data_IF_621399072044
#
_entry.id   IF_621399072044
#
_cell.length_a   1.000
_cell.length_b   1.000
_cell.length_c   1.000
_cell.angle_alpha   90.00
_cell.angle_beta   90.00
_cell.angle_gamma   90.00
#
_symmetry.space_group_name_H-M   'P 1'
#
loop_
_entity.id
_entity.type
_entity.pdbx_description
1 polymer ?
#
# COMPACT_ATOMS: atom_id res chain seq x y z
N UNK A 1 -0.81 -0.21 -6.76
CA UNK A 1 0.41 -0.83 -7.27
C UNK A 1 1.55 -0.89 -7.31
N UNK A 2 2.48 -1.32 -7.57
CA UNK A 2 4.11 -1.00 -7.16
C UNK A 2 4.83 -1.18 -8.34
N UNK A 3 5.99 -0.08 -8.69
CA UNK A 3 7.19 -0.36 -9.57
C UNK A 3 8.00 -1.17 -8.44
N UNK A 4 8.70 -2.27 -9.56
CA UNK A 4 10.15 -2.76 -8.67
C UNK A 4 11.27 -2.19 -9.44
N UNK A 5 12.04 -1.80 -8.47
CA UNK A 5 13.05 -1.20 -9.30
C UNK A 5 13.75 -2.11 -9.29
N UNK A 6 14.82 -2.07 -10.62
CA UNK A 6 15.85 -3.11 -11.10
C UNK A 6 16.85 -2.82 -11.50
N UNK A 7 17.29 -1.38 -11.10
CA UNK A 7 18.66 -0.44 -11.77
C UNK A 7 18.78 0.65 -10.09
N UNK A 8 20.18 0.56 -9.44
CA UNK A 8 20.45 1.19 -8.95
C UNK A 8 20.05 3.15 -9.53
N UNK A 9 19.58 3.53 -8.89
CA UNK A 9 19.03 5.12 -8.94
C UNK A 9 19.16 6.33 -8.19
N UNK A 10 19.47 7.42 -8.43
CA UNK A 10 19.72 8.61 -7.49
C UNK A 10 19.57 9.61 -8.06
N UNK A 11 18.60 10.82 -7.67
CA UNK A 11 18.45 12.18 -8.03
C UNK A 11 18.04 11.73 -10.12
N UNK A 12 17.33 11.21 -10.24
CA UNK A 12 17.22 10.83 -11.83
C UNK A 12 16.30 11.44 -12.03
N UNK A 13 16.69 11.85 -13.75
CA UNK A 13 15.25 12.59 -14.30
C UNK A 13 14.15 12.12 -14.43
N UNK A 14 12.90 12.63 -14.83
CA UNK A 14 11.30 11.99 -14.73
C UNK A 14 11.91 11.04 -16.31
N UNK A 15 12.31 11.44 -17.34
CA UNK A 15 12.54 10.42 -18.59
C UNK A 15 13.08 9.61 -18.52
N UNK A 16 13.95 9.16 -17.20
CA UNK A 16 14.73 7.90 -17.32
C UNK A 16 14.38 7.19 -16.30
N UNK A 17 13.31 7.33 -15.59
CA UNK A 17 12.54 6.54 -14.32
C UNK A 17 11.34 5.41 -14.84
N UNK A 18 11.56 5.29 -15.65
CA UNK A 18 11.05 3.80 -16.17
C UNK A 18 11.69 2.76 -16.55
N UNK A 19 12.79 3.55 -17.02
CA UNK A 19 14.07 2.29 -17.49
C UNK A 19 14.62 1.89 -16.83
N UNK A 20 14.74 2.17 -15.21
CA UNK A 20 15.69 1.57 -14.34
C UNK A 20 14.46 0.38 -13.43
N UNK A 21 13.35 0.19 -14.11
CA UNK A 21 12.14 -1.01 -13.51
C UNK A 21 12.48 -2.37 -13.97
N UNK A 22 12.31 -3.15 -13.16
CA UNK A 22 12.37 -4.47 -13.70
C UNK A 22 10.93 -4.94 -13.87
N UNK A 23 10.08 -4.30 -13.19
CA UNK A 23 8.30 -4.41 -13.71
C UNK A 23 7.56 -3.67 -12.62
N UNK A 24 6.25 -4.75 -12.70
CA UNK A 24 5.40 -4.50 -11.77
C UNK A 24 4.81 -5.50 -11.01
N UNK A 25 4.37 -4.53 -9.42
CA UNK A 25 3.42 -6.00 -8.83
C UNK A 25 2.39 -5.76 -7.83
N UNK A 26 1.44 -6.01 -7.70
CA UNK A 26 0.23 -6.07 -7.00
C UNK A 26 0.66 -5.76 -5.61
N UNK A 27 0.54 -4.40 -4.95
CA UNK A 27 0.82 -4.80 -3.50
C UNK A 27 -0.81 -3.80 -2.85
N UNK A 28 -1.07 -3.96 -1.09
CA UNK A 28 -2.26 -3.95 -0.99
C UNK A 28 -1.39 -3.13 0.11
N UNK A 29 -1.62 -1.86 0.57
CA UNK A 29 -0.81 -1.01 1.64
C UNK A 29 -1.88 -0.94 2.29
N UNK A 30 -1.83 -1.92 3.54
CA UNK A 30 -2.49 -1.49 4.67
C UNK A 30 -2.61 -0.66 5.68
N UNK A 31 -3.29 0.01 6.17
CA UNK A 31 -3.42 1.36 7.34
C UNK A 31 -3.98 0.87 8.21
N UNK A 32 -3.77 0.79 9.30
CA UNK A 32 -4.44 1.28 10.72
C UNK A 32 -4.27 2.54 11.07
N UNK A 33 -5.49 2.74 10.90
CA UNK A 33 -5.86 4.24 10.70
C UNK A 33 -5.83 5.31 11.72
N UNK A 34 -6.48 4.14 13.12
CA UNK A 34 -6.29 4.97 14.29
C UNK A 34 -4.69 4.87 14.79
N UNK A 35 -3.52 4.16 13.67
CA UNK A 35 -2.02 4.96 14.74
C UNK A 35 -1.76 5.98 13.64
N UNK A 36 -2.69 6.40 12.71
CA UNK A 36 -2.25 7.44 11.52
C UNK A 36 -1.76 8.40 12.21
N UNK A 37 -2.21 9.14 13.06
CA UNK A 37 -2.18 10.06 13.93
C UNK A 37 -1.34 9.99 15.34
N UNK A 38 -0.49 10.30 15.76
CA UNK A 38 -0.01 9.89 16.85
C UNK A 38 -0.92 10.86 18.40
N UNK A 39 -1.75 9.75 18.77
CA UNK A 39 -2.20 10.75 19.86
C UNK A 39 -1.25 11.15 21.17
N UNK A 40 -0.18 10.79 21.64
CA UNK A 40 0.98 10.89 22.34
C UNK A 40 1.59 12.17 22.18
N UNK A 41 1.70 12.79 21.12
CA UNK A 41 2.83 13.67 20.99
C UNK A 41 2.02 14.04 19.29
N UNK A 42 0.86 14.84 19.39
CA UNK A 42 0.07 15.10 18.12
C UNK A 42 0.97 16.35 16.92
N UNK A 43 1.94 17.22 17.58
CA UNK A 43 2.94 17.81 17.20
C UNK A 43 3.36 17.38 16.36
N UNK A 44 3.97 15.84 16.71
CA UNK A 44 4.60 15.44 15.78
C UNK A 44 4.21 14.68 14.25
N UNK A 45 2.57 14.82 14.12
CA UNK A 45 1.84 14.72 13.37
C UNK A 45 1.87 13.19 12.92
N UNK A 46 2.27 12.79 11.43
CA UNK A 46 1.82 11.46 11.22
C UNK A 46 2.71 10.33 11.62
N UNK A 47 2.04 9.15 12.13
CA UNK A 47 3.40 7.78 12.17
C UNK A 47 2.86 6.77 10.74
N UNK A 48 3.04 6.95 9.75
CA UNK A 48 3.36 5.98 8.54
C UNK A 48 4.18 4.98 8.44
N UNK A 49 4.96 4.78 9.56
CA UNK A 49 5.93 3.62 9.71
C UNK A 49 5.22 2.41 11.29
N UNK A 50 4.47 2.72 11.90
CA UNK A 50 3.62 2.60 12.90
C UNK A 50 2.16 2.10 12.07
N UNK A 51 1.93 3.01 11.33
CA UNK A 51 0.35 2.60 10.76
C UNK A 51 0.27 2.00 9.72
N UNK A 52 1.39 1.83 8.66
CA UNK A 52 1.47 0.62 7.61
C UNK A 52 2.30 -0.40 7.52
N UNK A 53 3.38 -0.36 8.93
CA UNK A 53 4.27 -1.73 8.54
C UNK A 53 4.36 -2.81 9.40
N UNK A 54 3.04 -3.31 9.97
CA UNK A 54 3.28 -4.24 11.01
C UNK A 54 3.21 -5.36 10.06
N UNK A 55 3.41 -6.75 10.66
CA UNK A 55 3.20 -7.93 10.03
C UNK A 55 1.93 -8.40 9.25
N UNK A 56 2.09 -8.73 7.97
CA UNK A 56 1.80 -8.59 7.06
C UNK A 56 0.93 -7.76 6.42
N UNK A 57 1.19 -6.55 6.32
CA UNK A 57 0.45 -5.06 5.95
C UNK A 57 0.99 -5.09 4.55
N UNK A 58 1.47 -5.26 3.92
CA UNK A 58 1.82 -5.45 2.54
C UNK A 58 1.57 -6.63 1.77
N UNK A 59 0.75 -6.89 1.85
CA UNK A 59 0.42 -8.18 0.64
C UNK A 59 0.80 -8.24 -0.94
N UNK A 60 2.51 -8.63 -1.26
CA UNK A 60 2.78 -8.52 -2.86
C UNK A 60 2.17 -9.29 -3.41
N UNK A 61 2.28 -9.25 -4.41
CA UNK A 61 2.49 -10.51 -5.46
C UNK A 61 1.69 -10.82 -6.81
N UNK A 62 0.55 -11.58 -6.84
CA UNK A 62 1.45 -13.24 -6.66
C UNK A 62 3.08 -13.28 -7.87
N UNK A 63 3.35 -12.11 -8.60
CA UNK A 63 4.13 -12.32 -9.62
C UNK A 63 4.24 -10.98 -10.18
N UNK A 64 5.80 -11.09 -10.37
CA UNK A 64 6.30 -10.26 -11.42
C UNK A 64 5.91 -10.24 -12.58
N UNK A 65 5.19 -8.92 -12.88
CA UNK A 65 5.04 -8.56 -14.68
C UNK A 65 6.37 -7.85 -15.18
N UNK A 66 6.86 -8.66 -16.08
CA UNK A 66 7.81 -7.86 -16.96
C UNK A 66 7.68 -6.62 -17.15
N UNK A 67 8.46 -5.19 -17.46
CA UNK A 67 7.83 -4.12 -17.36
C UNK A 67 7.65 -3.50 -19.08
N UNK A 68 8.44 -4.50 -19.75
CA UNK A 68 7.82 -4.78 -21.35
C UNK A 68 6.50 -4.94 -21.49
N UNK A 69 5.81 -5.88 -20.72
CA UNK A 69 4.51 -6.36 -20.73
C UNK A 69 3.47 -4.88 -20.31
N UNK A 70 3.86 -4.41 -20.07
CA UNK A 70 2.94 -3.13 -19.77
C UNK A 70 3.52 -1.36 -20.14
N UNK A 71 3.71 -1.40 -21.84
CA UNK A 71 4.78 -0.12 -22.20
C UNK A 71 3.88 1.10 -21.60
N UNK A 72 3.02 1.46 -21.58
CA UNK A 72 2.31 2.47 -20.81
C UNK A 72 1.70 2.31 -19.46
N UNK A 73 2.13 2.74 -18.28
CA UNK A 73 1.47 2.62 -16.82
C UNK A 73 0.41 3.50 -17.18
N UNK A 74 -0.24 3.97 -17.63
CA UNK A 74 -1.33 5.06 -17.62
C UNK A 74 -2.30 4.15 -18.34
N UNK A 75 -2.55 3.26 -18.91
CA UNK A 75 -3.14 2.45 -19.51
C UNK A 75 -3.84 1.48 -18.13
N UNK A 76 -3.98 0.96 -17.65
CA UNK A 76 -4.20 0.71 -16.16
C UNK A 76 -5.27 0.47 -15.43
N UNK A 77 -5.76 -0.30 -15.52
CA UNK A 77 -7.51 -0.01 -14.27
C UNK A 77 -7.43 -0.89 -13.05
N UNK A 78 -7.21 -0.19 -12.01
CA UNK A 78 -6.60 -1.22 -10.46
C UNK A 78 -8.74 -1.15 -10.02
N UNK A 79 -9.05 -2.73 -9.53
CA UNK A 79 -10.06 -2.83 -8.79
C UNK A 79 -9.70 -3.43 -7.53
N UNK A 80 -10.21 -2.86 -6.33
CA UNK A 80 -10.51 -4.27 -5.64
C UNK A 80 -11.25 -4.22 -5.02
N UNK A 81 -11.79 -5.78 -4.05
CA UNK A 81 -13.27 -6.07 -3.79
C UNK A 81 -12.86 -6.42 -2.54
N UNK A 82 -13.93 -6.21 -1.46
CA UNK A 82 -14.02 -6.42 0.05
C UNK A 82 -15.33 -7.86 -0.12
N UNK A 83 -15.16 -8.80 0.45
CA UNK A 83 -16.21 -9.63 0.72
C UNK A 83 -17.26 -10.03 -1.13
N UNK A 84 -16.67 -9.59 -2.17
CA UNK A 84 -17.13 -9.44 -3.78
C UNK A 84 -17.68 -8.45 -4.14
N UNK A 85 -17.93 -7.18 -3.18
CA UNK A 85 -17.99 -5.80 -3.01
C UNK A 85 -16.81 -5.03 -3.71
N UNK A 86 -17.69 -3.96 -4.51
CA UNK A 86 -16.12 -3.23 -5.44
C UNK A 86 -16.33 -2.16 -4.27
N UNK A 87 -14.70 -1.67 -4.16
CA UNK A 87 -14.31 -0.51 -2.86
C UNK A 87 -13.76 0.35 -3.55
N UNK A 88 -13.19 -0.04 -4.14
CA UNK A 88 -11.92 0.92 -5.17
C UNK A 88 -11.86 0.26 -6.84
N UNK A 89 -12.18 1.17 -7.46
CA UNK A 89 -12.57 1.20 -8.87
C UNK A 89 -11.89 2.33 -10.02
N UNK A 90 -10.62 2.59 -10.51
CA UNK A 90 -10.47 3.62 -10.93
C UNK A 90 -9.32 3.29 -12.03
N UNK A 91 -9.05 3.78 -13.08
CA UNK A 91 -7.96 3.98 -13.88
C UNK A 91 -6.13 4.37 -13.72
N UNK A 92 -5.11 3.78 -13.79
CA UNK A 92 -4.23 4.58 -13.58
C UNK A 92 -3.87 6.41 -14.52
N UNK A 93 -4.39 6.18 -15.34
CA UNK A 93 -4.75 7.82 -16.19
C UNK A 93 -5.34 9.02 -15.07
N UNK A 94 -6.06 8.64 -14.39
CA UNK A 94 -6.62 9.27 -12.88
C UNK A 94 -5.13 10.17 -12.34
N UNK A 95 -4.51 9.60 -11.92
CA UNK A 95 -2.96 9.51 -10.89
C UNK A 95 -2.73 10.88 -11.16
N UNK A 96 -2.44 11.28 -9.94
CA UNK A 96 -2.34 13.08 -9.64
C UNK A 96 -0.86 13.19 -9.95
N UNK A 97 -0.25 12.40 -10.11
CA UNK A 97 1.16 12.16 -10.61
C UNK A 97 1.43 10.83 -10.75
N UNK A 98 2.21 10.53 -12.30
CA UNK A 98 2.11 9.27 -12.87
C UNK A 98 3.54 8.65 -12.04
N UNK A 99 3.71 7.82 -12.76
CA UNK A 99 4.55 6.81 -12.08
C UNK A 99 6.11 7.11 -12.36
N UNK A 100 6.26 7.50 -13.24
CA UNK A 100 7.47 8.12 -14.00
C UNK A 100 7.89 9.30 -12.35
N UNK A 101 7.24 10.51 -12.84
CA UNK A 101 7.18 11.33 -11.37
C UNK A 101 7.11 10.91 -10.17
N UNK A 102 6.91 9.71 -9.75
CA UNK A 102 6.66 9.11 -8.23
C UNK A 102 8.06 8.68 -8.24
N UNK A 103 8.73 7.62 -8.90
CA UNK A 103 10.38 7.37 -8.71
C UNK A 103 11.33 8.18 -8.73
N UNK A 104 11.08 9.03 -9.50
CA UNK A 104 11.90 10.34 -9.64
C UNK A 104 12.09 11.29 -8.44
N UNK A 105 10.55 11.28 -7.60
CA UNK A 105 10.81 12.04 -6.59
C UNK A 105 11.44 11.20 -5.57
N UNK A 106 10.80 10.03 -5.64
CA UNK A 106 11.42 8.99 -4.58
C UNK A 106 13.14 9.40 -4.60
N UNK A 107 13.50 8.99 -5.83
CA UNK A 107 15.05 9.05 -6.42
C UNK A 107 15.94 10.03 -5.76
N UNK A 108 15.23 11.44 -5.41
CA UNK A 108 15.91 12.79 -4.82
C UNK A 108 15.96 12.53 -3.43
N UNK A 109 14.96 11.76 -2.42
CA UNK A 109 14.55 11.44 -1.42
C UNK A 109 16.18 10.34 -0.90
N UNK A 110 15.63 9.21 -1.42
CA UNK A 110 16.42 8.16 -1.49
C UNK A 110 17.39 7.54 -2.40
N UNK A 111 18.34 6.47 -1.97
CA UNK A 111 18.66 5.84 -3.53
C UNK A 111 17.95 5.11 -3.42
N UNK A 112 17.74 4.58 -5.08
CA UNK A 112 16.89 3.63 -5.23
C UNK A 112 17.54 2.31 -5.51
N UNK A 113 17.38 1.22 -4.80
CA UNK A 113 18.21 -0.19 -5.07
C UNK A 113 17.47 -1.00 -5.77
N UNK A 114 18.22 -2.49 -6.74
CA UNK A 114 17.21 -3.30 -7.49
C UNK A 114 17.00 -3.83 -6.14
N UNK A 115 15.29 -4.01 -6.07
CA UNK A 115 14.82 -4.84 -5.67
C UNK A 115 13.35 -4.23 -4.89
N UNK A 116 13.88 -2.74 -4.75
CA UNK A 116 12.70 -1.94 -3.84
C UNK A 116 11.24 -1.53 -4.31
N UNK A 117 10.55 -1.43 -3.68
CA UNK A 117 9.15 -1.25 -4.33
C UNK A 117 8.41 0.06 -4.43
N UNK A 118 8.25 0.82 -5.21
CA UNK A 118 7.84 2.31 -5.42
C UNK A 118 6.47 2.14 -5.52
N UNK A 119 5.61 2.40 -3.98
CA UNK A 119 4.34 2.15 -4.05
C UNK A 119 3.56 3.73 -4.74
N UNK A 120 2.78 3.16 -5.72
CA UNK A 120 2.34 4.61 -6.16
C UNK A 120 1.27 5.32 -5.42
N UNK A 121 0.94 4.70 -4.85
CA UNK A 121 -0.47 5.40 -4.16
C UNK A 121 -2.05 4.29 -4.78
N UNK A 122 -3.24 4.37 -3.87
CA UNK A 122 -4.20 4.15 -3.87
C UNK A 122 -5.42 4.48 -4.73
N UNK A 123 -6.73 4.13 -5.61
CA UNK A 123 -7.67 5.01 -6.11
C UNK A 123 -8.43 5.47 -4.76
N UNK A 124 -9.48 6.13 -5.15
CA UNK A 124 -10.54 6.34 -4.10
C UNK A 124 -11.48 5.04 -3.33
N UNK A 125 -12.13 5.40 -2.76
CA UNK A 125 -12.61 4.40 -1.96
C UNK A 125 -12.06 3.27 -0.50
N UNK A 126 -11.33 3.79 -0.21
CA UNK A 126 -10.56 2.97 1.31
C UNK A 126 -11.50 2.64 2.15
N UNK A 127 -11.50 2.40 3.35
CA UNK A 127 -12.42 2.03 4.48
C UNK A 127 -13.21 3.24 4.65
N UNK A 128 -12.24 4.40 5.01
CA UNK A 128 -12.90 5.28 5.74
C UNK A 128 -14.24 5.70 4.67
N UNK A 129 -13.76 6.06 3.35
CA UNK A 129 -14.77 6.35 2.04
C UNK A 129 -16.56 5.76 2.73
N UNK A 130 -16.70 4.35 2.76
CA UNK A 130 -17.26 3.67 2.89
C UNK A 130 -17.82 3.35 4.32
N UNK A 131 -17.39 4.11 5.46
CA UNK A 131 -17.36 3.89 7.20
C UNK A 131 -17.48 2.99 7.69
N UNK A 132 -16.30 1.91 6.95
CA UNK A 132 -16.30 0.62 7.27
C UNK A 132 -14.56 0.04 7.24
N UNK A 133 -14.12 -0.38 8.75
CA UNK A 133 -12.61 -0.95 8.55
C UNK A 133 -12.83 -2.20 8.40
N UNK A 134 -11.52 -2.92 8.43
CA UNK A 134 -11.53 -4.52 8.12
C UNK A 134 -11.57 -5.25 9.17
N UNK A 135 -12.40 -6.08 9.28
CA UNK A 135 -13.00 -7.01 10.49
C UNK A 135 -11.76 -8.38 10.02
N UNK A 136 -11.64 -9.27 10.87
CA UNK A 136 -11.62 -10.67 11.04
C UNK A 136 -12.62 -11.67 10.06
N UNK A 137 -11.63 -12.28 8.91
CA UNK A 137 -12.37 -13.26 7.80
C UNK A 137 -12.82 -12.46 6.35
N UNK A 138 -12.54 -11.10 6.89
CA UNK A 138 -12.80 -10.10 5.32
C UNK A 138 -11.88 -11.43 4.51
N UNK A 139 -12.13 -10.80 3.30
CA UNK A 139 -11.53 -11.29 1.94
C UNK A 139 -11.19 -9.86 1.15
N UNK A 140 -10.15 -9.53 0.69
CA UNK A 140 -10.43 -8.81 -0.33
C UNK A 140 -9.43 -9.33 -1.79
N UNK A 141 -10.15 -8.91 -2.85
CA UNK A 141 -9.38 -9.19 -3.94
C UNK A 141 -8.95 -8.05 -4.81
N UNK A 142 -7.91 -8.01 -5.35
CA UNK A 142 -6.98 -6.88 -6.18
C UNK A 142 -7.08 -7.10 -7.20
N UNK A 143 -7.42 -6.54 -8.33
CA UNK A 143 -7.30 -6.85 -9.69
C UNK A 143 -6.41 -5.96 -9.97
N UNK A 144 -5.38 -5.79 -11.64
CA UNK A 144 -5.23 -4.71 -12.46
C UNK A 144 -5.14 -5.46 -13.87
N UNK A 145 -6.04 -4.82 -14.51
CA UNK A 145 -6.64 -4.97 -15.78
C UNK A 145 -6.05 -4.25 -16.90
N UNK A 146 -5.37 -4.11 -18.29
CA UNK A 146 -5.48 -3.45 -19.32
C UNK A 146 -6.20 -4.25 -20.58
N UNK A 147 -6.98 -3.20 -21.02
CA UNK A 147 -8.06 -3.41 -22.17
C UNK A 147 -9.12 -4.27 -21.84
N UNK A 148 -9.51 -4.66 -20.66
CA UNK A 148 -10.58 -5.39 -20.17
C UNK A 148 -9.78 -6.83 -20.05
N UNK A 149 -8.46 -7.50 -20.02
CA UNK A 149 -7.36 -8.53 -20.33
C UNK A 149 -7.10 -7.91 -18.33
N UNK A 150 -7.58 -9.07 -17.67
CA UNK A 150 -6.74 -9.43 -16.29
C UNK A 150 -5.01 -9.43 -16.65
N UNK A 151 -4.49 -8.56 -16.32
CA UNK A 151 -2.81 -8.15 -15.87
C UNK A 151 -2.47 -9.54 -15.11
N UNK A 152 -2.55 -9.40 -13.74
CA UNK A 152 -3.30 -10.35 -12.81
C UNK A 152 -4.23 -9.67 -11.74
N UNK A 153 -4.25 -10.44 -10.63
CA UNK A 153 -4.86 -10.54 -9.21
C UNK A 153 -4.98 -10.77 -8.34
N UNK A 154 -4.40 -10.70 -7.07
CA UNK A 154 -4.18 -11.13 -5.86
C UNK A 154 -5.49 -10.89 -4.93
N UNK A 155 -5.04 -12.54 -3.70
CA UNK A 155 -6.63 -12.28 -2.93
C UNK A 155 -5.75 -12.59 -1.79
N UNK A 156 -5.89 -11.61 -1.17
CA UNK A 156 -5.50 -11.32 0.79
C UNK A 156 -6.88 -11.85 1.65
N UNK A 157 -6.60 -12.54 2.61
CA UNK A 157 -7.55 -12.51 3.68
C UNK A 157 -6.99 -11.96 4.74
N UNK A 158 -8.14 -10.87 5.53
CA UNK A 158 -7.99 -10.31 6.63
C UNK A 158 -7.76 -11.71 7.95
N UNK A 159 -6.74 -12.02 8.54
CA UNK A 159 -6.98 -12.86 9.41
C UNK A 159 -6.68 -12.17 10.83
N UNK A 160 -7.49 -12.00 12.06
CA UNK A 160 -7.93 -11.25 13.01
C UNK A 160 -6.48 -11.80 14.04
N UNK A 161 -5.59 -10.73 13.84
CA UNK A 161 -4.16 -10.88 14.42
C UNK A 161 -4.11 -9.79 15.68
N UNK A 162 -3.68 -9.60 16.84
CA UNK A 162 -3.60 -8.60 17.80
C UNK A 162 -2.37 -7.85 17.56
N UNK A 163 -2.46 -7.11 16.83
CA UNK A 163 -1.78 -5.78 16.71
C UNK A 163 -1.50 -5.40 18.07
N UNK A 164 -0.02 -4.93 18.38
CA UNK A 164 0.18 -4.73 19.64
C UNK A 164 -0.87 -3.46 19.60
N UNK A 165 -1.40 -2.68 20.96
CA UNK A 165 -1.97 -1.82 21.21
C UNK A 165 -0.87 -0.83 21.32
N UNK A 166 -0.54 0.32 20.78
CA UNK A 166 0.53 0.81 20.50
C UNK A 166 1.15 1.39 22.22
N UNK A 167 1.75 1.06 22.64
CA UNK A 167 2.54 1.94 23.96
C UNK A 167 3.35 2.86 23.44
N UNK A 168 3.19 3.95 24.36
CA UNK A 168 3.95 4.80 24.18
C UNK A 168 5.42 4.86 24.80
N UNK A 169 6.68 4.73 23.80
CA UNK A 169 7.90 4.50 24.27
C UNK A 169 8.14 5.18 25.40
N UNK A 170 7.49 6.65 25.86
CA UNK A 170 7.49 7.34 27.04
C UNK A 170 6.71 7.10 27.92
N UNK A 171 7.03 6.14 28.65
CA UNK A 171 5.94 5.96 30.36
C UNK A 171 6.14 7.01 30.93
N UNK A 172 4.94 8.18 31.00
CA UNK A 172 4.79 9.17 31.51
C UNK A 172 3.72 10.12 30.92
N UNK A 173 3.34 10.08 29.89
CA UNK A 173 2.04 10.97 29.53
C UNK A 173 0.45 9.60 29.75
N UNK A 174 -0.70 10.57 30.31
CA UNK A 174 -1.30 9.73 31.05
C UNK A 174 -2.19 9.04 29.80
N UNK A 175 -2.08 7.82 29.63
CA UNK A 175 -2.97 7.15 28.70
C UNK A 175 -4.39 7.85 28.51
N UNK A 176 -4.43 8.09 27.19
CA UNK A 176 -5.61 8.16 27.09
C UNK A 176 -6.33 6.88 26.76
N UNK A 177 -8.08 6.83 27.40
CA UNK A 177 -8.41 5.60 27.90
C UNK A 177 -8.50 4.23 26.81
N UNK A 178 -8.18 2.94 26.69
CA UNK A 178 -7.85 2.11 25.89
C UNK A 178 -9.53 1.55 25.19
N UNK A 179 -9.68 2.42 23.95
CA UNK A 179 -11.24 1.61 23.32
C UNK A 179 -10.51 0.11 23.50
N UNK A 180 -11.17 -0.92 23.94
CA UNK A 180 -10.76 -2.44 24.10
C UNK A 180 -11.77 -2.23 22.91
N UNK A 181 -11.19 -2.64 21.09
CA UNK A 181 -11.92 -4.20 20.53
C UNK A 181 -11.26 -5.35 21.27
N UNK A 182 -12.42 -5.89 21.73
CA UNK A 182 -11.86 -7.61 21.79
C UNK A 182 -11.79 -8.19 21.05
N UNK A 183 -10.28 -9.06 20.87
CA UNK A 183 -10.76 -10.67 20.19
C UNK A 183 -8.98 -11.02 19.79
N UNK A 184 -8.35 -10.06 18.88
CA UNK A 184 -7.46 -10.46 18.07
C UNK A 184 -5.82 -11.31 18.56
N UNK A 185 -5.33 -11.74 17.93
CA UNK A 185 -3.91 -12.31 18.23
C UNK A 185 -3.11 -13.19 17.14
N UNK A 186 -1.60 -13.06 16.87
CA UNK A 186 -0.97 -13.26 15.51
C UNK A 186 -0.54 -14.66 15.39
N UNK A 187 -0.82 -15.58 14.49
CA UNK A 187 0.66 -17.13 14.13
C UNK A 187 0.48 -16.58 12.68
N UNK A 188 1.86 -16.87 12.35
CA UNK A 188 1.99 -16.53 10.62
C UNK A 188 2.22 -18.38 10.29
N UNK A 189 1.76 -19.01 9.41
CA UNK A 189 2.16 -19.94 8.79
C UNK A 189 2.51 -20.24 6.80
#
# INVERSE_FOLDING_TARGET
>A
MAAVIGRRARRMRREDALDVMAGWVIVNDLTLREQVWRPDLPELGTDFLASKNAPTFLPTGPVLVPRAAVPDPSDLHVTLRLNGEVMQDQSTNDMIFDVAEIIAHCSNVATLLPGDLVLTGSPAGNGLAHGRLLRPGDRMDATITRARRTVHSVRSRTVGERLMTYRPPYGGLRAATPVTSPGCRYRAR
#
